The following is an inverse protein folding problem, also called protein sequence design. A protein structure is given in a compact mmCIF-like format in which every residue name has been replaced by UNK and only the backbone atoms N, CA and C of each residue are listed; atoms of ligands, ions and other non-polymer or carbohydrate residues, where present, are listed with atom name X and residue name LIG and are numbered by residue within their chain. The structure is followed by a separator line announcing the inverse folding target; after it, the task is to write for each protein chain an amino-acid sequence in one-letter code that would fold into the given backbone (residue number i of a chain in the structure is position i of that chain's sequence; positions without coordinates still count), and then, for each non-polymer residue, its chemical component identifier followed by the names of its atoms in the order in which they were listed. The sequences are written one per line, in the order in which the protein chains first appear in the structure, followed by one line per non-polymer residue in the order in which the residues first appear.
data_IF_697307786027
#
_entry.id   IF_697307786027
#
_cell.length_a   1.000
_cell.length_b   1.000
_cell.length_c   1.000
_cell.angle_alpha   90.00
_cell.angle_beta   90.00
_cell.angle_gamma   90.00
#
_symmetry.space_group_name_H-M   'P 1'
#
loop_
_entity.id
_entity.type
_entity.pdbx_description
1 polymer ?
#
# COMPACT_ATOMS: atom_id res chain seq x y z
N UNK A 1 25.45 -6.78 -28.70
CA UNK A 1 24.13 -6.23 -28.00
C UNK A 1 24.54 -6.28 -26.45
N UNK A 2 24.57 -4.76 -25.65
CA UNK A 2 25.04 -5.04 -24.70
C UNK A 2 23.99 -6.41 -23.32
N UNK A 3 25.26 -6.76 -22.29
CA UNK A 3 24.88 -7.73 -21.36
C UNK A 3 24.03 -7.26 -21.18
N UNK A 4 22.49 -7.68 -20.12
CA UNK A 4 21.43 -6.67 -19.67
C UNK A 4 21.98 -7.64 -17.94
N UNK A 5 21.94 -6.36 -16.56
CA UNK A 5 21.91 -6.35 -15.84
C UNK A 5 21.21 -7.78 -14.98
N UNK A 6 21.07 -8.25 -14.25
CA UNK A 6 20.16 -9.65 -13.99
C UNK A 6 19.04 -8.27 -12.99
N UNK A 7 17.94 -9.41 -13.32
CA UNK A 7 16.58 -9.01 -12.97
C UNK A 7 16.56 -8.93 -11.25
N UNK A 8 16.02 -8.13 -10.35
CA UNK A 8 16.04 -8.02 -9.22
C UNK A 8 14.48 -9.37 -8.84
N UNK A 9 14.58 -9.60 -8.09
CA UNK A 9 13.76 -10.87 -7.40
C UNK A 9 12.80 -10.08 -6.60
N UNK A 10 11.37 -10.75 -5.97
CA UNK A 10 10.78 -10.36 -5.08
C UNK A 10 10.13 -11.62 -4.05
N UNK A 11 10.50 -11.34 -3.07
CA UNK A 11 10.29 -12.34 -2.07
C UNK A 11 8.56 -11.73 -0.81
N UNK A 12 7.70 -12.61 -1.05
CA UNK A 12 6.91 -12.77 -0.10
C UNK A 12 6.73 -12.62 1.17
N UNK A 13 6.35 -11.48 2.16
CA UNK A 13 6.76 -11.32 3.64
C UNK A 13 5.37 -11.10 4.25
N UNK A 14 4.16 -10.50 3.74
CA UNK A 14 2.82 -10.48 4.43
C UNK A 14 1.96 -9.93 3.37
N UNK A 15 0.43 -9.85 3.97
CA UNK A 15 -0.35 -9.07 3.32
C UNK A 15 -1.14 -8.13 4.71
N UNK A 16 -1.60 -7.33 4.15
CA UNK A 16 -2.30 -5.97 4.88
C UNK A 16 -3.39 -6.15 4.41
N UNK A 17 -4.70 -6.16 5.28
CA UNK A 17 -6.05 -6.01 4.89
C UNK A 17 -6.60 -4.42 5.40
N UNK A 18 -6.28 -3.37 5.04
CA UNK A 18 -6.72 -2.15 5.45
C UNK A 18 -8.45 -2.12 4.99
N UNK A 19 -8.95 -2.10 6.24
CA UNK A 19 -10.33 -1.46 6.09
C UNK A 19 -10.43 -0.18 5.59
N UNK A 20 -11.31 0.24 4.72
CA UNK A 20 -11.82 1.35 4.82
C UNK A 20 -13.60 2.01 5.47
N UNK A 21 -13.40 3.48 5.12
CA UNK A 21 -14.69 4.21 5.06
C UNK A 21 -14.90 5.01 3.52
N UNK A 22 -16.12 5.32 3.55
CA UNK A 22 -16.84 6.15 2.40
C UNK A 22 -15.39 6.96 2.32
N UNK A 23 -15.41 7.65 0.79
CA UNK A 23 -14.61 8.31 0.07
C UNK A 23 -15.48 9.69 0.90
N UNK A 24 -14.19 11.28 1.03
CA UNK A 24 -14.20 12.17 1.61
C UNK A 24 -13.87 13.03 0.03
N UNK A 25 -14.49 14.08 -0.37
CA UNK A 25 -13.82 14.65 -1.77
C UNK A 25 -13.32 15.38 -0.63
N UNK A 26 -12.08 16.17 -0.81
CA UNK A 26 -11.34 17.50 -0.26
C UNK A 26 -11.23 18.55 -1.03
N UNK A 27 -11.24 18.17 -2.76
CA UNK A 27 -11.16 19.14 -3.71
C UNK A 27 -10.76 18.98 -4.98
N UNK A 28 -11.52 19.48 -6.01
CA UNK A 28 -10.78 19.64 -7.51
C UNK A 28 -10.12 20.68 -7.62
N UNK A 29 -8.78 20.32 -8.51
CA UNK A 29 -7.42 21.06 -8.86
C UNK A 29 -6.76 20.95 -10.23
N UNK A 30 -6.14 21.55 -10.99
CA UNK A 30 -5.97 21.51 -12.27
C UNK A 30 -4.75 20.29 -12.16
N UNK A 31 -4.25 19.29 -11.23
CA UNK A 31 -4.33 18.07 -11.16
C UNK A 31 -5.11 17.10 -11.30
N UNK A 32 -6.07 16.91 -10.39
CA UNK A 32 -7.26 15.95 -10.11
C UNK A 32 -7.61 16.37 -9.15
N UNK A 33 -8.64 15.65 -8.75
CA UNK A 33 -9.62 15.38 -7.46
C UNK A 33 -8.91 14.51 -6.20
N UNK A 34 -8.48 15.45 -5.34
CA UNK A 34 -8.06 14.93 -3.60
C UNK A 34 -9.46 14.50 -3.23
N UNK A 35 -8.90 12.79 -3.27
CA UNK A 35 -10.21 12.41 -1.68
C UNK A 35 -9.34 12.00 -0.60
N UNK A 36 -9.84 11.81 0.99
CA UNK A 36 -9.61 11.26 1.86
C UNK A 36 -10.25 10.29 1.87
N UNK A 37 -9.71 9.43 2.28
CA UNK A 37 -10.23 8.21 2.40
C UNK A 37 -10.11 7.63 3.75
N UNK A 38 -10.84 7.06 5.02
CA UNK A 38 -10.17 7.04 6.06
C UNK A 38 -10.09 5.04 5.98
N UNK A 39 -8.98 4.94 7.15
CA UNK A 39 -8.62 4.06 7.72
C UNK A 39 -8.84 3.60 8.85
N UNK A 40 -10.11 2.20 8.65
CA UNK A 40 -10.50 2.22 10.25
C UNK A 40 -10.42 1.04 10.97
N UNK A 41 -8.95 0.17 10.49
CA UNK A 41 -8.75 -0.99 10.92
C UNK A 41 -8.31 -2.14 9.74
N UNK A 42 -8.57 -3.45 10.56
CA UNK A 42 -7.57 -4.40 9.45
C UNK A 42 -7.23 -5.14 10.06
N UNK A 43 -6.55 -5.96 9.01
CA UNK A 43 -5.54 -7.35 9.75
C UNK A 43 -4.52 -7.20 8.56
N UNK A 44 -3.65 -8.19 9.70
CA UNK A 44 -2.44 -8.48 9.57
C UNK A 44 -1.78 -9.77 9.42
N UNK A 45 -1.63 -10.42 7.19
CA UNK A 45 -1.40 -11.54 7.86
C UNK A 45 -0.36 -12.51 7.36
N UNK A 46 0.90 -13.37 7.71
CA UNK A 46 1.87 -14.06 7.04
C UNK A 46 2.62 -14.54 8.36
N UNK A 47 3.45 -15.39 7.69
CA UNK A 47 4.34 -16.40 8.65
C UNK A 47 5.05 -15.99 9.86
N UNK A 48 4.45 -16.19 10.65
CA UNK A 48 5.20 -15.11 12.00
C UNK A 48 5.09 -13.97 12.16
N UNK A 49 4.27 -13.56 11.16
CA UNK A 49 4.14 -11.91 10.97
C UNK A 49 2.47 -11.71 10.70
N UNK A 50 1.73 -11.42 12.51
CA UNK A 50 0.49 -11.20 12.76
C UNK A 50 -0.18 -10.22 13.13
N UNK A 51 -0.83 -9.43 12.83
CA UNK A 51 -1.27 -8.17 13.87
C UNK A 51 -2.99 -7.66 12.78
N UNK A 52 -3.07 -6.07 13.52
CA UNK A 52 -4.50 -5.49 13.16
C UNK A 52 -3.74 -4.12 12.89
N UNK A 53 -4.38 -3.69 11.27
CA UNK A 53 -4.15 -2.08 11.40
C UNK A 53 -4.98 -1.62 12.41
N UNK A 54 -4.05 -0.42 12.78
CA UNK A 54 -5.09 0.69 13.78
C UNK A 54 -5.66 1.37 13.18
N UNK A 55 -6.32 2.12 14.16
CA UNK A 55 -7.73 2.72 13.73
C UNK A 55 -7.14 4.44 13.52
N UNK A 56 -7.13 5.29 12.71
CA UNK A 56 -6.74 7.08 12.96
C UNK A 56 -5.87 7.30 11.89
N UNK A 57 -5.82 6.12 10.60
CA UNK A 57 -4.82 6.57 9.66
C UNK A 57 -5.80 6.47 8.26
N UNK A 58 -5.45 6.78 7.37
CA UNK A 58 -6.05 7.18 5.64
C UNK A 58 -5.68 7.42 4.65
N UNK A 59 -6.05 7.19 3.64
CA UNK A 59 -5.18 7.45 2.36
C UNK A 59 -5.97 8.70 1.39
N UNK A 60 -4.66 9.47 1.19
CA UNK A 60 -4.72 10.76 0.33
C UNK A 60 -4.70 10.45 -1.12
N UNK A 61 -6.33 9.88 -1.68
CA UNK A 61 -6.21 9.30 -2.88
C UNK A 61 -6.60 10.63 -3.74
N UNK A 62 -5.34 10.86 -5.36
CA UNK A 62 -5.74 12.26 -6.06
C UNK A 62 -6.54 11.10 -7.18
N UNK A 63 -7.98 11.28 -7.83
CA UNK A 63 -8.33 10.88 -8.99
C UNK A 63 -7.39 12.11 -9.82
N UNK A 64 -6.97 11.63 -10.57
CA UNK A 64 -6.07 12.63 -11.89
C UNK A 64 -6.70 12.65 -13.37
N UNK A 65 -6.85 13.69 -14.09
CA UNK A 65 -7.11 14.30 -14.75
C UNK A 65 -7.70 13.86 -15.96
N UNK A 66 -6.71 13.08 -16.18
CA UNK A 66 -6.81 11.94 -17.17
C UNK A 66 -7.80 10.63 -17.12
N UNK A 67 -8.12 10.66 -15.78
CA UNK A 67 -9.62 9.61 -15.40
C UNK A 67 -9.68 8.15 -15.23
N UNK A 68 -8.31 7.93 -15.68
CA UNK A 68 -7.94 6.21 -15.78
C UNK A 68 -6.71 6.30 -14.47
N UNK A 69 -6.39 6.93 -14.30
CA UNK A 69 -5.18 6.66 -12.72
C UNK A 69 -5.75 7.65 -11.57
N UNK A 70 -5.52 6.98 -10.73
CA UNK A 70 -5.67 7.08 -8.95
C UNK A 70 -4.19 7.34 -8.46
N UNK A 71 -3.84 8.17 -7.76
CA UNK A 71 -2.49 8.67 -7.12
C UNK A 71 -2.80 8.15 -5.63
N UNK A 72 -2.39 6.97 -4.89
CA UNK A 72 -1.98 6.77 -3.44
C UNK A 72 -1.78 7.11 -3.00
N UNK A 73 -1.86 8.18 -1.17
CA UNK A 73 -1.18 8.06 -0.50
C UNK A 73 -1.58 7.77 0.63
N UNK A 74 -1.39 6.55 1.20
CA UNK A 74 -2.00 6.08 2.96
C UNK A 74 -0.78 5.98 3.84
N UNK A 75 -1.50 6.63 4.76
CA UNK A 75 -0.59 6.84 6.01
C UNK A 75 -0.89 6.23 7.52
N UNK A 76 -0.90 5.40 7.61
CA UNK A 76 -1.00 4.33 8.91
C UNK A 76 -0.40 3.80 9.78
N UNK A 77 -0.69 3.15 10.77
CA UNK A 77 -0.51 2.08 11.67
C UNK A 77 -0.32 0.81 11.64
N UNK A 78 0.33 -0.32 11.53
CA UNK A 78 -0.15 -1.73 12.61
C UNK A 78 0.36 -1.99 13.04
N UNK A 79 -0.58 -2.88 14.97
CA UNK A 79 0.53 -3.18 15.47
C UNK A 79 0.18 -5.00 15.38
N UNK A 80 1.57 -5.48 15.93
CA UNK A 80 1.74 -7.21 15.39
C UNK A 80 1.13 -7.44 16.71
N UNK A 81 1.10 -8.93 16.87
CA UNK A 81 0.29 -9.53 17.96
C UNK A 81 1.31 -9.95 19.58
N UNK A 82 2.54 -9.41 19.09
CA UNK A 82 3.90 -9.34 20.09
C UNK A 82 3.91 -8.09 20.82
N UNK A 83 3.09 -6.85 20.19
CA UNK A 83 2.75 -5.40 20.66
C UNK A 83 3.56 -4.30 20.09
N UNK A 84 4.31 -4.84 19.22
CA UNK A 84 5.90 -3.80 18.00
C UNK A 84 4.44 -3.17 17.23
N UNK A 85 4.33 -1.92 16.97
CA UNK A 85 4.12 -0.96 16.51
C UNK A 85 4.56 -0.65 15.09
N UNK A 86 4.32 -0.61 13.83
CA UNK A 86 4.83 -0.15 12.66
C UNK A 86 4.54 0.78 11.88
N UNK A 87 4.92 1.97 11.80
CA UNK A 87 4.46 3.00 11.03
C UNK A 87 4.21 2.86 9.24
N UNK A 88 3.13 2.83 8.75
CA UNK A 88 3.49 2.87 7.11
C UNK A 88 3.05 3.88 6.50
N UNK A 89 3.99 4.62 5.17
CA UNK A 89 3.91 4.90 3.96
C UNK A 89 3.81 4.72 2.98
N UNK A 90 2.13 4.41 2.23
CA UNK A 90 2.04 3.77 1.30
C UNK A 90 1.76 4.55 -0.08
N UNK A 91 2.54 4.91 -0.36
CA UNK A 91 2.36 5.46 -1.99
C UNK A 91 2.44 4.63 -3.11
N UNK A 92 1.16 4.93 -4.33
CA UNK A 92 1.25 3.88 -5.31
C UNK A 92 0.62 4.93 -5.91
N UNK A 93 -0.37 3.39 -7.10
CA UNK A 93 -0.65 4.02 -8.41
C UNK A 93 -1.63 3.00 -8.75
N UNK A 94 -2.71 3.45 -8.92
CA UNK A 94 -4.00 2.21 -9.36
C UNK A 94 -4.25 3.03 -10.60
N UNK A 95 -4.31 1.82 -12.52
CA UNK A 95 -4.75 2.15 -12.76
C UNK A 95 -5.92 1.62 -13.99
N UNK A 96 -7.26 2.29 -14.04
CA UNK A 96 -8.43 1.69 -14.41
C UNK A 96 -8.65 1.40 -16.43
N UNK A 97 -8.99 0.21 -16.29
CA UNK A 97 -9.16 -0.30 -17.39
C UNK A 97 -9.32 0.36 -18.30
N UNK A 98 -10.01 1.40 -18.08
CA UNK A 98 -10.93 2.46 -19.16
C UNK A 98 -10.84 3.64 -18.13
N UNK A 99 -11.16 5.54 -18.48
CA UNK A 99 -11.51 6.21 -17.84
C UNK A 99 -12.90 6.15 -17.36
N UNK A 100 -12.97 6.43 -15.89
CA UNK A 100 -14.11 6.53 -15.53
C UNK A 100 -15.04 5.07 -14.98
N UNK A 101 -14.40 3.82 -14.88
CA UNK A 101 -15.11 3.09 -14.60
C UNK A 101 -14.23 2.43 -13.46
N UNK A 102 -14.51 1.28 -12.37
CA UNK A 102 -14.19 0.95 -11.13
C UNK A 102 -13.31 -0.45 -11.66
N UNK A 103 -13.67 -0.95 -13.01
CA UNK A 103 -12.21 -2.10 -13.23
C UNK A 103 -10.86 -1.61 -12.90
N UNK A 104 -10.30 -2.24 -12.03
CA UNK A 104 -8.78 -1.99 -12.21
C UNK A 104 -7.81 -3.05 -12.83
N UNK A 105 -6.68 -2.91 -13.82
CA UNK A 105 -6.25 -3.30 -14.57
C UNK A 105 -4.52 -3.57 -13.46
N UNK A 106 -4.19 -2.36 -13.06
CA UNK A 106 -2.98 -2.19 -12.23
C UNK A 106 -3.18 -1.99 -11.03
N UNK A 107 -2.54 -2.11 -9.93
CA UNK A 107 -2.37 -1.39 -8.46
C UNK A 107 -1.52 -1.92 -8.00
N UNK A 108 -0.14 -1.28 -7.57
CA UNK A 108 0.84 -1.30 -7.12
C UNK A 108 1.18 -0.06 -6.30
N UNK A 109 1.81 -0.41 -5.04
CA UNK A 109 2.67 0.44 -3.96
C UNK A 109 4.01 -0.01 -3.77
N UNK A 110 4.08 1.53 -3.12
CA UNK A 110 5.45 1.28 -2.13
C UNK A 110 5.43 1.60 -0.88
N UNK A 111 5.37 0.78 0.21
CA UNK A 111 5.50 0.73 1.39
C UNK A 111 6.24 0.88 2.02
N UNK A 112 6.70 2.24 2.64
CA UNK A 112 7.41 2.58 3.64
C UNK A 112 7.56 2.43 4.79
N UNK A 113 8.17 1.68 5.73
CA UNK A 113 7.92 1.06 6.83
C UNK A 113 9.14 1.70 8.11
N UNK A 114 8.53 2.63 9.31
CA UNK A 114 9.27 3.25 10.18
C UNK A 114 8.87 2.06 11.30
N UNK A 115 9.76 1.60 12.10
CA UNK A 115 9.90 0.58 13.46
C UNK A 115 11.17 1.30 14.19
N UNK A 116 10.72 1.16 15.19
CA UNK A 116 11.89 1.21 16.49
C UNK A 116 11.78 -0.38 17.56
N UNK A 117 12.10 -1.62 16.78
CA UNK A 117 12.16 -2.72 17.48
C UNK A 117 13.20 -3.36 16.91
N UNK A 118 14.28 -4.15 17.46
CA UNK A 118 15.40 -4.98 16.17
C UNK A 118 15.00 -6.08 16.16
N UNK A 119 13.99 -6.84 16.56
CA UNK A 119 13.31 -7.73 15.41
C UNK A 119 13.14 -8.02 14.24
N UNK A 120 12.65 -6.34 13.96
CA UNK A 120 12.07 -5.93 12.57
C UNK A 120 12.78 -4.88 12.12
N UNK A 121 13.64 -5.05 12.37
CA UNK A 121 14.53 -3.67 12.22
C UNK A 121 15.11 -3.73 10.07
N UNK A 122 14.83 -5.23 9.57
CA UNK A 122 14.71 -5.65 8.60
C UNK A 122 13.98 -4.73 7.46
N UNK A 123 12.87 -4.42 7.92
CA UNK A 123 11.76 -3.56 7.42
C UNK A 123 12.47 -2.31 6.92
N UNK A 124 13.05 -1.46 7.97
CA UNK A 124 13.96 -0.62 7.56
C UNK A 124 15.30 -0.13 6.54
N UNK A 125 16.02 -1.64 6.04
CA UNK A 125 17.07 -1.92 5.33
C UNK A 125 16.91 -2.63 4.16
N UNK A 126 15.16 -2.11 3.76
CA UNK A 126 14.84 -2.83 2.26
C UNK A 126 14.02 -2.20 1.24
N UNK A 127 14.20 -2.46 0.05
CA UNK A 127 13.05 -1.76 -0.98
C UNK A 127 11.80 -2.70 -0.76
N UNK A 128 10.56 -2.32 -0.30
CA UNK A 128 9.37 -3.34 -0.66
C UNK A 128 8.28 -2.52 -2.10
N UNK A 129 7.44 -3.53 -2.65
CA UNK A 129 6.65 -3.38 -3.28
C UNK A 129 5.25 -4.07 -2.50
N UNK A 130 4.14 -3.30 -2.85
CA UNK A 130 3.03 -4.02 -2.70
C UNK A 130 1.61 -4.44 -3.67
N UNK A 131 1.41 -5.53 -4.07
CA UNK A 131 0.60 -5.45 -5.19
C UNK A 131 -0.72 -5.54 -4.60
N UNK A 132 -2.00 -4.47 -5.23
CA UNK A 132 -3.22 -4.24 -3.89
C UNK A 132 -4.54 -4.77 -4.86
N UNK A 133 -5.52 -5.01 -4.35
CA UNK A 133 -7.08 -5.38 -4.74
C UNK A 133 -7.60 -4.47 -3.65
N UNK A 134 -8.31 -3.75 -4.64
CA UNK A 134 -9.80 -3.49 -4.41
C UNK A 134 -11.03 -3.92 -3.78
N UNK A 135 -11.23 -3.60 -2.53
CA UNK A 135 -12.44 -4.63 -1.86
C UNK A 135 -13.44 -3.76 -2.14
N UNK A 136 -14.57 -3.98 -1.42
CA UNK A 136 -15.89 -3.11 -1.46
C UNK A 136 -15.69 -2.09 -0.04
N UNK A 137 -14.86 -2.91 1.07
CA UNK A 137 -14.93 -2.35 2.26
C UNK A 137 -13.33 -2.17 2.57
N UNK A 138 -12.47 -2.64 1.64
CA UNK A 138 -11.19 -2.64 2.25
C UNK A 138 -10.01 -2.69 1.29
N UNK A 139 -8.91 -2.61 1.20
CA UNK A 139 -7.78 -2.75 -0.37
C UNK A 139 -6.99 -4.16 0.83
N UNK A 140 -6.81 -4.67 -0.12
CA UNK A 140 -6.12 -6.22 0.63
C UNK A 140 -4.73 -5.27 -0.04
N UNK A 141 -3.20 -6.02 0.34
CA UNK A 141 -1.98 -5.33 0.41
C UNK A 141 -1.20 -6.45 0.18
N UNK A 142 -0.37 -6.84 -0.88
CA UNK A 142 0.29 -8.23 -0.73
C UNK A 142 1.67 -7.77 -0.66
N UNK A 143 2.55 -7.76 0.01
CA UNK A 143 3.93 -6.80 0.30
C UNK A 143 4.72 -7.64 -0.11
N UNK A 144 6.06 -7.21 -0.59
CA UNK A 144 7.17 -8.19 -1.34
C UNK A 144 8.29 -7.09 -0.42
N UNK A 145 9.57 -7.77 -0.08
CA UNK A 145 10.73 -7.26 -0.27
C UNK A 145 11.22 -7.40 -1.53
N UNK A 146 12.03 -6.16 -2.28
CA UNK A 146 12.61 -6.70 -3.60
C UNK A 146 14.34 -7.18 -3.01
N UNK A 147 14.32 -8.44 -3.29
CA UNK A 147 15.60 -9.20 -3.56
C UNK A 147 16.80 -9.23 -4.20
N UNK A 148 18.21 -9.06 -4.27
CA UNK A 148 18.93 -9.93 -5.09
C UNK A 148 18.55 -11.25 -6.03
N UNK A 149 18.53 -11.43 -6.95
CA UNK A 149 18.21 -12.93 -7.91
C UNK A 149 18.78 -13.27 -7.19
N UNK A 150 18.84 -15.12 -7.05
CA UNK A 150 19.05 -16.08 -6.25
C UNK A 150 20.57 -16.57 -7.75
#
# INVERSE_FOLDING_TARGET
MAEQPPTPGLRYCFTIRAEVDSWMEVGASGSGTLYFIPITGGQVRGDGFEGKVLHGGGDWATMRSDKDVLEVEARYQIQLNNGVVIDIINTGLTRYAKPGTLEIEYFMTRPHFRVAHPDYDWMTKAVFVGQADSKPDATEIHIFEVVNSA
#
